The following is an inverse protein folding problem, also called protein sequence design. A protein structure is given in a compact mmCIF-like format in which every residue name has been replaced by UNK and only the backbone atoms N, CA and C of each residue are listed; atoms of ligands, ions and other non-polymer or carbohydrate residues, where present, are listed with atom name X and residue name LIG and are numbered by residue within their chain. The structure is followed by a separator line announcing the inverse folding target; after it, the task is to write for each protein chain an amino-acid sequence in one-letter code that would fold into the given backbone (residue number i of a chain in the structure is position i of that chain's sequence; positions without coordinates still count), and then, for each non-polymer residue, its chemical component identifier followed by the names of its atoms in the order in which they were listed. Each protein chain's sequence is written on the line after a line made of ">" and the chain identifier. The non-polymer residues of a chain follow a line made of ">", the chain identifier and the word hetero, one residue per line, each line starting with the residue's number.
data_IF_835393764576
#
_entry.id   IF_835393764576
#
_cell.length_a   1.000
_cell.length_b   1.000
_cell.length_c   1.000
_cell.angle_alpha   90.00
_cell.angle_beta   90.00
_cell.angle_gamma   90.00
#
_symmetry.space_group_name_H-M   'P 1'
#
loop_
_entity.id
_entity.type
_entity.pdbx_description
1 polymer ?
#
# COMPACT_ATOMS: atom_id res chain seq x y z
N UNK A 1 -11.21 -7.62 13.92
CA UNK A 1 -10.54 -6.41 12.50
C UNK A 1 -10.74 -8.04 11.74
N UNK A 2 -11.65 -8.12 10.83
CA UNK A 2 -11.50 -8.73 9.68
C UNK A 2 -11.25 -8.18 8.16
N UNK A 3 -9.30 -8.25 8.03
CA UNK A 3 -8.88 -7.81 6.99
C UNK A 3 -9.38 -8.68 5.98
N UNK A 4 -10.39 -8.11 5.20
CA UNK A 4 -10.94 -9.61 3.63
C UNK A 4 -9.61 -9.89 3.32
N UNK A 5 -8.98 -10.86 2.89
CA UNK A 5 -8.06 -11.45 2.41
C UNK A 5 -7.30 -10.70 1.26
N UNK A 6 -6.56 -9.74 1.77
CA UNK A 6 -5.64 -8.98 0.74
C UNK A 6 -4.16 -9.35 1.47
N UNK A 7 -3.42 -9.99 1.10
CA UNK A 7 -2.08 -9.80 1.93
C UNK A 7 -1.02 -9.03 1.90
N UNK A 8 -1.16 -7.93 1.32
CA UNK A 8 -1.04 -6.22 1.17
C UNK A 8 -1.07 -5.60 2.26
N UNK A 9 -2.67 -5.99 3.11
CA UNK A 9 -3.30 -4.89 4.11
C UNK A 9 -2.78 -6.29 5.39
N UNK A 10 -2.71 -7.75 5.41
CA UNK A 10 -2.04 -7.96 6.18
C UNK A 10 -0.62 -7.76 6.74
N UNK A 11 0.41 -7.50 5.47
CA UNK A 11 1.49 -7.42 5.51
C UNK A 11 2.30 -5.52 6.03
N UNK A 12 0.87 -5.46 5.62
CA UNK A 12 1.20 -3.32 6.40
C UNK A 12 0.57 -3.14 7.72
N UNK A 13 -0.58 -4.13 8.37
CA UNK A 13 -0.59 -4.17 9.80
C UNK A 13 0.80 -5.13 10.44
N UNK A 14 0.79 -5.73 10.17
CA UNK A 14 2.07 -6.55 10.57
C UNK A 14 3.99 -5.45 10.41
N UNK A 15 3.79 -5.13 9.34
CA UNK A 15 4.83 -4.33 9.61
C UNK A 15 4.87 -2.97 10.42
N UNK A 16 3.44 -2.27 10.45
CA UNK A 16 3.24 -1.47 11.44
C UNK A 16 3.11 -1.84 12.83
N UNK A 17 3.01 -3.48 12.98
CA UNK A 17 2.84 -4.16 14.48
C UNK A 17 5.22 -3.91 15.21
N UNK A 18 5.55 -4.29 13.88
CA UNK A 18 6.79 -4.20 13.62
C UNK A 18 7.59 -2.61 14.39
N UNK A 19 6.93 -1.42 13.76
CA UNK A 19 7.41 -0.28 13.78
C UNK A 19 7.15 0.19 15.62
N UNK A 20 6.72 -0.73 16.38
CA UNK A 20 5.61 -0.28 17.48
C UNK A 20 4.57 0.11 17.47
N UNK A 21 3.65 0.41 16.69
CA UNK A 21 2.26 0.57 16.43
C UNK A 21 1.76 1.36 15.72
N UNK A 22 2.93 2.41 15.10
CA UNK A 22 2.93 3.58 14.69
C UNK A 22 3.48 3.29 13.07
N UNK A 23 2.60 3.33 12.02
CA UNK A 23 3.24 2.69 10.42
C UNK A 23 3.99 4.30 9.92
N UNK A 24 4.72 3.92 9.82
CA UNK A 24 5.53 5.37 9.00
C UNK A 24 6.10 4.44 7.96
N UNK A 25 5.56 5.18 6.57
CA UNK A 25 6.05 4.87 5.36
C UNK A 25 6.65 5.95 4.54
N UNK A 26 7.69 5.90 3.45
CA UNK A 26 7.85 6.83 2.93
C UNK A 26 7.16 6.44 1.23
N UNK A 27 6.38 7.68 0.67
CA UNK A 27 5.46 8.14 -0.70
C UNK A 27 6.50 8.75 -0.96
N UNK A 28 6.04 9.12 -2.58
CA UNK A 28 6.34 10.21 -3.37
C UNK A 28 5.51 11.16 -3.74
N UNK A 29 5.90 12.39 -3.10
CA UNK A 29 4.73 13.47 -3.86
C UNK A 29 5.15 14.10 -4.93
N UNK A 30 6.42 13.84 -5.69
CA UNK A 30 6.90 14.11 -6.66
C UNK A 30 7.94 13.41 -7.31
N UNK A 31 8.53 13.57 -8.29
CA UNK A 31 9.93 12.42 -9.18
C UNK A 31 11.21 13.35 -7.81
N UNK A 32 11.64 12.53 -7.44
CA UNK A 32 12.81 13.22 -6.14
C UNK A 32 12.25 13.40 -4.79
N UNK A 33 10.59 13.64 -4.60
CA UNK A 33 10.14 14.62 -3.29
C UNK A 33 9.46 12.94 -2.49
N UNK A 34 9.90 12.70 -1.41
CA UNK A 34 9.52 12.14 -0.55
C UNK A 34 8.50 12.79 0.59
N UNK A 35 7.26 11.91 1.35
CA UNK A 35 6.30 12.23 2.07
C UNK A 35 6.59 11.04 2.89
N UNK A 36 6.97 11.58 4.30
CA UNK A 36 6.27 10.40 5.62
C UNK A 36 5.17 10.11 5.66
N UNK A 37 4.47 9.31 5.83
CA UNK A 37 3.15 9.13 5.86
C UNK A 37 2.51 7.92 7.15
N UNK A 38 1.55 8.24 7.51
CA UNK A 38 1.33 7.73 9.43
C UNK A 38 -0.19 6.70 8.95
N UNK A 39 -1.03 7.06 7.57
CA UNK A 39 -2.15 6.00 7.74
C UNK A 39 -2.08 5.78 6.25
N UNK A 40 -2.54 4.98 5.45
CA UNK A 40 -3.19 4.44 4.47
C UNK A 40 -4.63 3.93 3.94
N UNK A 41 -5.44 4.71 3.08
CA UNK A 41 -6.35 4.37 2.80
C UNK A 41 -6.38 2.92 2.43
N UNK A 42 -7.23 2.34 2.56
CA UNK A 42 -7.45 1.06 2.26
C UNK A 42 -8.07 0.57 0.94
N UNK A 43 -8.83 1.91 0.83
CA UNK A 43 -10.03 1.29 -0.58
C UNK A 43 -9.08 1.84 -1.33
N UNK A 44 -8.44 2.89 -1.59
CA UNK A 44 -7.49 3.49 -2.57
C UNK A 44 -6.63 2.78 -2.43
N UNK A 45 -5.81 1.46 -1.85
CA UNK A 45 -4.54 1.03 -1.86
C UNK A 45 -5.35 -0.65 -2.70
N UNK A 46 -6.57 -0.43 -2.27
CA UNK A 46 -6.95 -1.75 -3.24
C UNK A 46 -7.18 -1.39 -4.58
N UNK A 47 -7.86 -0.25 -4.93
CA UNK A 47 -7.56 0.22 -5.78
C UNK A 47 -6.70 0.62 -6.75
N UNK A 48 -5.57 0.92 -6.36
CA UNK A 48 -4.08 0.94 -7.00
C UNK A 48 -3.87 -0.06 -6.98
N UNK A 49 -3.89 -1.48 -6.17
CA UNK A 49 -3.59 -2.95 -6.97
C UNK A 49 -3.93 -3.58 -8.01
N UNK A 50 -5.66 -3.02 -8.46
CA UNK A 50 -6.10 -3.28 -8.92
C UNK A 50 -5.76 -2.30 -10.70
N UNK A 51 -5.27 -1.63 -10.44
CA UNK A 51 -4.22 -0.80 -11.70
C UNK A 51 -3.49 -1.32 -12.38
N UNK A 52 -2.60 -1.78 -11.45
CA UNK A 52 -1.01 -2.39 -11.53
C UNK A 52 -1.49 -3.62 -12.21
N UNK A 53 -2.50 -4.28 -11.40
CA UNK A 53 -2.62 -5.57 -12.23
C UNK A 53 -3.10 -5.32 -13.75
N UNK A 54 -4.39 -4.70 -13.99
CA UNK A 54 -4.71 -4.37 -15.26
C UNK A 54 -3.24 -3.86 -16.25
N UNK A 55 -2.97 -3.03 -15.90
CA UNK A 55 -1.57 -2.32 -16.38
C UNK A 55 -0.21 -3.58 -16.98
N UNK A 56 -0.08 -4.37 -16.06
CA UNK A 56 0.74 -5.58 -16.07
C UNK A 56 0.53 -6.65 -16.97
N UNK A 57 -0.83 -7.04 -17.20
CA UNK A 57 -1.56 -7.52 -17.80
C UNK A 57 -1.56 -7.01 -19.45
N UNK A 58 -1.69 -5.37 -19.30
CA UNK A 58 -1.82 -4.83 -20.87
C UNK A 58 -0.25 -5.11 -21.10
N UNK A 59 0.93 -5.29 -20.38
CA UNK A 59 2.18 -4.81 -20.93
C UNK A 59 2.47 -6.69 -21.79
N UNK A 60 1.54 -7.61 -21.51
CA UNK A 60 2.32 -8.94 -21.41
C UNK A 60 1.51 -9.55 -22.93
N UNK A 61 0.36 -9.03 -23.28
CA UNK A 61 -0.27 -9.35 -24.60
C UNK A 61 0.67 -8.29 -25.88
#
# INVERSE_FOLDING_TARGET
>A
VNAGNSPILAGLDEFREHLGGQLTIMLLSAVGEGVEVHEIDTELLKQAGEILNDTQHHQLQ
#
